data_IF_652763964178
#
_entry.id   IF_652763964178
#
_cell.length_a   1.000
_cell.length_b   1.000
_cell.length_c   1.000
_cell.angle_alpha   90.00
_cell.angle_beta   90.00
_cell.angle_gamma   90.00
#
_symmetry.space_group_name_H-M   'P 1'
#
loop_
_entity.id
_entity.type
_entity.pdbx_description
1 polymer ?
#
# COMPACT_ATOMS: atom_id res chain seq x y z
N UNK A 1 -3.83 21.09 6.38
CA UNK A 1 -4.85 20.03 6.74
C UNK A 1 -3.15 18.26 6.14
N UNK A 2 -3.81 17.68 6.82
CA UNK A 2 -2.65 16.67 6.51
C UNK A 2 -3.70 15.46 5.51
N UNK A 3 -3.26 15.18 5.00
CA UNK A 3 -3.98 14.11 3.26
C UNK A 3 -4.00 13.04 4.18
N UNK A 4 -5.07 12.16 4.59
CA UNK A 4 -5.01 11.04 5.07
C UNK A 4 -5.55 9.79 3.79
N UNK A 5 -4.88 8.83 3.88
CA UNK A 5 -5.06 7.51 2.70
C UNK A 5 -5.29 6.75 3.40
N UNK A 6 -7.09 6.18 3.07
CA UNK A 6 -6.87 4.98 4.47
C UNK A 6 -6.82 3.59 3.41
N UNK A 7 -6.77 2.86 3.91
CA UNK A 7 -6.19 1.13 3.54
C UNK A 7 -7.12 0.36 4.89
N UNK A 8 -8.12 0.34 4.23
CA UNK A 8 -8.73 -0.62 4.56
C UNK A 8 -8.80 -2.20 4.18
N UNK A 9 -8.37 -3.07 5.27
CA UNK A 9 -8.00 -4.62 4.80
C UNK A 9 -8.73 -5.71 5.28
N UNK A 10 -9.00 -6.15 4.42
CA UNK A 10 -9.42 -8.10 4.44
C UNK A 10 -8.71 -9.17 4.45
N UNK A 11 -8.61 -9.73 5.62
CA UNK A 11 -7.74 -10.64 5.90
C UNK A 11 -8.28 -12.28 5.36
N UNK A 12 -6.83 -12.91 4.45
CA UNK A 12 -7.19 -14.22 3.78
C UNK A 12 -6.27 -14.69 4.24
N UNK A 13 -6.12 -16.48 4.21
CA UNK A 13 -4.86 -17.13 4.15
C UNK A 13 -3.50 -17.27 3.33
N UNK A 14 -4.04 -16.62 2.38
CA UNK A 14 -3.03 -16.58 1.27
C UNK A 14 -2.80 -15.52 0.66
N UNK A 15 -3.44 -14.40 0.81
CA UNK A 15 -3.07 -12.56 0.55
C UNK A 15 -4.15 -12.01 1.96
N UNK A 16 -3.78 -10.57 2.04
CA UNK A 16 -4.32 -9.69 2.47
C UNK A 16 -4.91 -8.68 1.61
N UNK A 17 -6.02 -8.47 1.37
CA UNK A 17 -6.65 -8.20 0.23
C UNK A 17 -6.65 -6.71 0.93
N UNK A 18 -6.85 -5.35 0.17
CA UNK A 18 -7.40 -4.12 0.69
C UNK A 18 -8.06 -3.17 -0.30
N UNK A 19 -9.09 -2.50 0.26
CA UNK A 19 -9.51 -1.25 -0.49
C UNK A 19 -9.08 0.43 0.04
N UNK A 20 -8.45 0.52 -1.36
CA UNK A 20 -7.56 2.21 -0.38
C UNK A 20 -8.24 3.50 -0.71
N UNK A 21 -8.54 4.72 0.23
CA UNK A 21 -9.49 5.35 -0.20
C UNK A 21 -8.80 6.94 0.03
N UNK A 22 -9.33 8.38 -0.75
CA UNK A 22 -8.28 9.66 -0.31
C UNK A 22 -10.08 10.00 -0.31
N UNK A 23 -9.94 10.81 0.92
CA UNK A 23 -11.67 11.74 1.01
C UNK A 23 -12.68 11.17 0.88
N UNK A 24 -12.99 9.66 1.49
CA UNK A 24 -14.19 8.52 1.13
C UNK A 24 -14.26 8.35 -0.22
N UNK A 25 -13.21 8.54 -0.97
CA UNK A 25 -13.83 8.14 -2.51
C UNK A 25 -12.71 6.45 -2.42
N UNK A 26 -13.27 5.79 -3.24
CA UNK A 26 -12.17 4.78 -3.51
C UNK A 26 -11.55 4.49 -4.86
N UNK A 27 -9.99 4.75 -4.14
CA UNK A 27 -8.81 4.84 -5.41
C UNK A 27 -8.69 3.67 -6.78
N UNK A 28 -8.39 2.77 -5.35
CA UNK A 28 -7.95 1.17 -5.76
C UNK A 28 -8.18 0.42 -4.80
N UNK A 29 -7.73 -0.55 -5.09
CA UNK A 29 -7.28 -1.98 -4.36
C UNK A 29 -6.04 -2.18 -4.09
N UNK A 30 -5.74 -3.27 -3.00
CA UNK A 30 -4.36 -3.56 -2.82
C UNK A 30 -4.50 -4.92 -2.63
N UNK A 31 -2.85 -5.58 -2.81
CA UNK A 31 -2.81 -6.78 -2.44
C UNK A 31 -1.45 -6.50 -1.26
N UNK A 32 -1.24 -7.40 -0.25
CA UNK A 32 -0.55 -7.83 0.62
C UNK A 32 0.05 -9.29 0.94
N UNK A 33 1.09 -9.88 1.77
CA UNK A 33 1.11 -10.64 1.96
C UNK A 33 -0.03 -11.09 3.16
N UNK A 34 -0.30 -12.50 3.62
CA UNK A 34 -0.84 -12.64 5.09
C UNK A 34 -0.53 -11.84 5.97
N UNK A 35 -0.97 -11.90 7.22
CA UNK A 35 -0.79 -11.09 8.51
C UNK A 35 -0.08 -12.74 9.32
N UNK A 36 1.25 -12.37 9.35
CA UNK A 36 2.61 -13.48 10.13
C UNK A 36 3.13 -12.70 11.47
N UNK A 37 2.48 -12.12 12.31
CA UNK A 37 2.54 -11.28 12.91
C UNK A 37 4.05 -10.29 13.11
N UNK A 38 3.78 -9.44 12.43
CA UNK A 38 4.99 -8.35 11.47
C UNK A 38 6.06 -9.66 11.42
N UNK A 39 6.04 -10.77 11.30
CA UNK A 39 7.35 -11.29 10.67
C UNK A 39 7.89 -10.54 9.20
N UNK A 40 9.28 -10.44 9.53
CA UNK A 40 9.82 -9.83 7.96
C UNK A 40 9.94 -10.51 7.01
N UNK A 41 9.78 -9.82 6.01
CA UNK A 41 9.73 -10.32 4.48
C UNK A 41 8.23 -10.89 4.27
N UNK A 42 7.74 -11.85 5.16
CA UNK A 42 6.63 -12.94 5.33
C UNK A 42 5.22 -12.54 5.52
N UNK A 43 5.27 -10.92 5.95
CA UNK A 43 3.93 -10.52 6.62
C UNK A 43 3.91 -9.28 6.11
N UNK A 44 2.69 -8.98 5.86
CA UNK A 44 2.22 -7.60 5.95
C UNK A 44 1.94 -6.72 7.80
N UNK A 45 2.11 -5.47 7.12
CA UNK A 45 2.61 -4.57 8.04
C UNK A 45 1.60 -4.37 9.29
N UNK A 46 2.03 -4.04 10.62
CA UNK A 46 0.85 -3.90 11.17
C UNK A 46 -0.23 -3.18 11.06
N UNK A 47 -1.42 -2.97 11.61
CA UNK A 47 -2.16 -2.10 11.26
C UNK A 47 -1.70 -0.89 12.20
N UNK A 48 -2.29 0.75 11.73
CA UNK A 48 -1.75 1.64 12.69
C UNK A 48 -2.00 2.72 11.41
N UNK A 49 -1.26 3.92 12.18
CA UNK A 49 -0.83 5.00 11.15
C UNK A 49 0.30 5.32 11.03
N UNK A 50 1.12 5.56 9.45
CA UNK A 50 2.37 5.83 9.28
C UNK A 50 2.25 7.04 8.58
N UNK A 51 3.84 7.99 8.52
CA UNK A 51 3.77 8.78 7.73
C UNK A 51 4.50 8.44 6.37
N UNK A 52 3.93 9.06 4.68
CA UNK A 52 4.36 9.02 3.69
C UNK A 52 5.25 9.60 3.37
N UNK A 53 6.48 9.33 2.18
CA UNK A 53 7.05 9.78 1.86
C UNK A 53 7.42 9.20 0.08
N UNK A 54 7.23 10.12 -0.54
CA UNK A 54 7.22 10.21 -1.97
C UNK A 54 8.55 10.33 -2.32
N UNK A 55 8.96 9.10 -3.05
CA UNK A 55 10.26 9.22 -3.54
C UNK A 55 10.23 8.73 -5.11
N UNK A 56 11.59 9.00 -5.64
CA UNK A 56 11.91 8.59 -7.00
C UNK A 56 13.24 8.10 -7.15
N UNK A 57 13.65 6.80 -7.77
CA UNK A 57 14.46 6.64 -7.96
C UNK A 57 14.81 6.22 -9.62
N UNK A 58 16.04 5.93 -9.85
CA UNK A 58 16.52 5.59 -11.27
C UNK A 58 15.53 4.27 -11.70
N UNK A 59 16.23 3.47 -10.24
CA UNK A 59 16.00 1.97 -10.78
C UNK A 59 14.37 1.59 -10.39
N UNK A 60 13.64 2.27 -10.05
CA UNK A 60 12.38 2.24 -9.31
C UNK A 60 11.23 2.84 -9.91
N UNK A 61 11.32 3.80 -10.74
CA UNK A 61 10.80 5.09 -10.37
C UNK A 61 10.23 5.73 -9.54
N UNK A 62 9.13 6.28 -9.67
CA UNK A 62 7.92 6.74 -8.63
C UNK A 62 7.06 5.88 -7.47
N UNK A 63 7.54 5.94 -6.36
CA UNK A 63 6.81 4.65 -5.37
C UNK A 63 6.56 5.58 -3.82
N UNK A 64 6.12 4.88 -2.82
CA UNK A 64 5.70 5.43 -1.66
C UNK A 64 6.39 4.87 -0.97
N UNK A 65 7.03 5.41 0.23
CA UNK A 65 7.59 4.71 0.94
C UNK A 65 6.99 5.27 2.63
N UNK A 66 6.85 4.18 3.44
CA UNK A 66 5.93 3.86 4.32
C UNK A 66 7.49 4.19 5.88
N UNK A 67 7.16 5.52 6.44
CA UNK A 67 7.79 5.70 7.41
C UNK A 67 7.44 4.72 8.86
N UNK A 68 8.75 4.79 9.51
CA UNK A 68 8.59 4.67 11.15
C UNK A 68 7.55 3.60 11.81
N UNK A 69 7.71 2.32 10.07
CA UNK A 69 6.67 1.17 10.70
C UNK A 69 7.39 0.20 11.68
N UNK A 70 7.23 -0.41 13.23
CA UNK A 70 7.89 -1.12 13.74
C UNK A 70 8.50 -2.50 13.73
N UNK A 71 9.77 -2.26 13.88
CA UNK A 71 10.33 -3.84 13.49
C UNK A 71 10.86 -4.00 12.00
N UNK A 72 10.32 -2.85 11.01
CA UNK A 72 10.13 -3.53 9.53
C UNK A 72 11.18 -2.14 9.02
N UNK A 73 11.89 -1.89 7.81
CA UNK A 73 12.45 -1.10 7.06
C UNK A 73 12.02 -1.42 5.33
N UNK A 74 11.85 -0.17 4.89
CA UNK A 74 11.63 -0.67 3.30
C UNK A 74 10.46 -0.49 2.75
N UNK A 75 9.31 -0.55 3.72
CA UNK A 75 8.20 -0.87 3.07
C UNK A 75 7.58 0.03 2.45
N UNK A 76 7.32 -0.48 1.18
CA UNK A 76 6.77 0.57 0.02
C UNK A 76 5.42 0.58 -0.18
N UNK A 77 5.03 1.54 -1.27
CA UNK A 77 3.74 1.23 -2.04
C UNK A 77 4.18 1.30 -3.18
N UNK A 78 4.05 0.18 -3.99
CA UNK A 78 4.93 -0.29 -5.59
C UNK A 78 3.85 -0.69 -5.93
N UNK A 79 4.19 -0.77 -7.61
CA UNK A 79 3.22 -1.78 -8.01
C UNK A 79 3.78 -3.82 -8.28
N UNK A 80 2.75 -4.60 -8.01
CA UNK A 80 3.21 -5.80 -8.09
C UNK A 80 1.68 -6.39 -8.32
N UNK A 81 1.69 -7.47 -9.00
CA UNK A 81 0.24 -8.32 -9.09
C UNK A 81 -0.08 -9.73 -8.43
N UNK A 82 1.20 -10.31 -8.10
CA UNK A 82 1.32 -11.53 -7.19
C UNK A 82 2.15 -11.14 -5.78
N UNK A 83 1.29 -11.31 -4.61
CA UNK A 83 1.86 -10.48 -3.44
C UNK A 83 2.68 -11.75 -2.95
N UNK A 84 2.47 -13.48 -2.90
CA UNK A 84 3.85 -14.11 -2.33
C UNK A 84 5.32 -13.93 -3.43
N UNK A 85 5.38 -13.66 -4.61
CA UNK A 85 6.00 -13.82 -5.48
C UNK A 85 7.03 -12.72 -5.78
N UNK A 86 6.27 -11.30 -5.46
CA UNK A 86 6.63 -9.95 -6.25
C UNK A 86 7.04 -8.87 -4.07
N UNK A 87 6.28 -9.35 -3.18
CA UNK A 87 6.45 -8.67 -1.72
C UNK A 87 7.18 -9.29 -1.06
N UNK A 88 7.93 -8.48 -0.19
CA UNK A 88 8.47 -8.73 1.18
C UNK A 88 8.16 -7.97 2.08
N UNK A 89 6.83 -7.79 2.26
CA UNK A 89 6.18 -6.83 3.20
C UNK A 89 4.89 -5.64 2.90
N UNK A 90 6.06 -5.02 1.37
CA UNK A 90 5.57 -4.13 0.87
C UNK A 90 3.79 -4.17 0.90
N UNK A 91 3.23 -3.02 0.45
CA UNK A 91 2.01 -2.69 -0.10
C UNK A 91 1.72 -2.97 -1.71
N UNK A 92 0.89 -3.20 -2.51
CA UNK A 92 0.49 -3.19 -3.73
C UNK A 92 -0.35 -2.89 -4.41
N UNK A 93 -1.03 -1.97 -4.94
CA UNK A 93 -1.92 -1.19 -5.28
C UNK A 93 -2.49 -1.83 -6.19
N UNK A 94 -3.48 -2.06 -6.67
CA UNK A 94 -4.23 -2.75 -8.02
C UNK A 94 -5.42 -2.13 -8.48
N UNK A 95 -5.43 -2.19 -9.65
CA UNK A 95 -7.23 -1.71 -9.77
C UNK A 95 -7.95 -2.84 -9.81
N UNK A 96 -7.59 -3.88 -10.02
CA UNK A 96 -8.75 -5.20 -9.79
C UNK A 96 -8.03 -6.19 -8.87
N UNK A 97 -9.20 -7.03 -8.62
CA UNK A 97 -8.42 -8.35 -7.66
C UNK A 97 -9.11 -9.59 -8.43
N UNK A 98 -8.90 -10.20 -8.72
CA UNK A 98 -9.03 -11.93 -9.39
C UNK A 98 -8.48 -12.78 -8.74
N UNK A 99 -9.50 -13.53 -8.02
CA UNK A 99 -9.06 -14.18 -6.99
C UNK A 99 -7.86 -13.18 -5.72
N UNK A 100 -6.60 -14.11 -5.90
CA UNK A 100 -5.43 -13.73 -5.21
C UNK A 100 -4.60 -12.73 -6.02
N UNK A 101 -4.65 -12.78 -7.48
CA UNK A 101 -3.90 -11.74 -8.24
C UNK A 101 -4.63 -10.46 -8.24
N UNK A 102 -3.69 -9.54 -8.02
CA UNK A 102 -4.09 -8.14 -8.23
C UNK A 102 -3.57 -8.36 -10.26
N UNK A 103 -4.61 -6.75 -10.76
CA UNK A 103 -4.02 -6.74 -11.83
C UNK A 103 -4.06 -4.82 -12.35
N UNK A 104 -3.65 -4.64 -13.45
CA UNK A 104 -3.05 -3.08 -13.24
C UNK A 104 -2.35 -2.34 -12.31
N UNK A 105 -1.49 -3.17 -11.36
CA UNK A 105 -0.78 -2.32 -10.56
C UNK A 105 -0.19 -1.27 -11.16
N UNK A 106 0.27 -0.94 -12.01
CA UNK A 106 1.21 0.60 -12.23
C UNK A 106 -0.17 1.50 -12.37
N UNK A 107 -1.37 1.07 -13.44
CA UNK A 107 -2.16 2.07 -13.34
C UNK A 107 -2.71 2.81 -12.34
N UNK A 108 -2.70 1.66 -10.97
CA UNK A 108 -3.38 1.86 -9.80
C UNK A 108 -2.38 2.97 -9.04
N UNK A 109 -0.85 2.62 -8.87
CA UNK A 109 -0.24 3.35 -8.05
C UNK A 109 0.38 4.75 -8.72
N UNK A 110 -0.01 4.76 -9.86
CA UNK A 110 0.07 6.01 -11.23
C UNK A 110 -1.05 7.16 -10.88
N UNK A 111 -2.37 6.54 -10.24
CA UNK A 111 -3.75 7.33 -9.80
C UNK A 111 -3.70 7.69 -8.42
N UNK A 112 -2.98 6.74 -7.60
CA UNK A 112 -2.56 6.95 -6.15
C UNK A 112 -1.89 8.01 -6.28
N UNK A 113 -0.73 8.36 -6.91
CA UNK A 113 0.48 9.54 -6.58
C UNK A 113 -0.15 10.29 -7.00
N UNK A 114 -0.81 10.14 -8.18
CA UNK A 114 -1.21 11.69 -8.90
C UNK A 114 -2.30 12.24 -7.67
N UNK A 115 -2.97 11.55 -6.97
CA UNK A 115 -3.93 12.11 -6.07
C UNK A 115 -3.30 12.96 -4.61
N UNK A 116 -2.18 12.20 -4.50
CA UNK A 116 -1.13 12.49 -3.47
C UNK A 116 -1.09 13.77 -4.00
N UNK A 117 -0.34 13.91 -4.83
CA UNK A 117 0.44 15.38 -5.54
C UNK A 117 -0.41 16.27 -5.49
N UNK A 118 -1.43 16.09 -6.12
CA UNK A 118 -3.00 17.05 -6.04
C UNK A 118 -3.44 17.84 -4.97
N UNK A 119 -2.91 16.95 -3.17
CA UNK A 119 -3.59 17.30 -2.45
C UNK A 119 -3.25 18.50 -1.72
N UNK A 120 -1.60 18.50 -2.83
CA UNK A 120 -1.32 20.19 -2.01
C UNK A 120 -0.46 19.79 -0.72
N UNK A 121 -0.87 18.85 0.10
CA UNK A 121 0.03 18.84 1.00
C UNK A 121 1.41 17.70 1.40
N UNK A 122 2.17 18.88 2.06
CA UNK A 122 3.47 17.66 1.94
C UNK A 122 3.65 16.65 2.98
N UNK A 123 2.57 17.01 4.06
CA UNK A 123 2.59 15.66 4.84
C UNK A 123 1.13 14.55 4.66
N UNK A 124 1.33 13.55 3.98
CA UNK A 124 0.78 12.36 3.62
C UNK A 124 0.55 11.09 4.50
N UNK A 125 -0.69 10.70 5.80
CA UNK A 125 -0.56 9.81 6.32
C UNK A 125 -1.33 8.67 5.91
N UNK A 126 -0.84 7.71 5.99
CA UNK A 126 -1.52 6.04 5.84
C UNK A 126 -1.49 5.77 7.02
N UNK A 127 -3.37 5.66 7.07
CA UNK A 127 -4.52 4.71 8.69
C UNK A 127 -4.75 3.76 7.73
N UNK A 128 -4.21 2.41 8.46
CA UNK A 128 -4.05 0.82 8.09
C UNK A 128 -5.63 0.72 9.77
N UNK A 129 -6.46 -0.01 8.89
CA UNK A 129 -7.56 -0.75 9.58
C UNK A 129 -8.12 -2.49 8.82
N UNK A 130 -8.75 -2.90 9.58
CA UNK A 130 -9.33 -3.98 9.06
C UNK A 130 -10.97 -3.81 9.06
N UNK A 131 -11.63 -4.34 8.40
CA UNK A 131 -13.11 -4.46 8.42
C UNK A 131 -13.43 -5.07 9.72
#
# INVERSE_FOLDING_TARGET
MCCVIELCRTYRDEVTAGRIFINDVEICRSIELPWRHNMPTRSCIPEGQYSLKLRHTEKFGDHVLVEDVPGRKWILIHPANYAQKELRGCIAPVMELHGDKGLYSRVALNLLLRNIRKSGIHLCQLKISSE
#
